data_IF_378723217374
#
_entry.id   IF_378723217374
#
_cell.length_a   1.000
_cell.length_b   1.000
_cell.length_c   1.000
_cell.angle_alpha   90.00
_cell.angle_beta   90.00
_cell.angle_gamma   90.00
#
_symmetry.space_group_name_H-M   'P 1'
#
loop_
_entity.id
_entity.type
_entity.pdbx_description
1 polymer ?
#
# COMPACT_ATOMS: atom_id res chain seq x y z
N UNK A 1 23.95 23.11 17.80
CA UNK A 1 22.38 23.15 17.79
C UNK A 1 21.63 21.93 17.16
N UNK A 2 21.85 21.98 16.01
CA UNK A 2 21.15 20.44 15.06
C UNK A 2 21.87 19.30 15.94
N UNK A 3 22.29 18.85 16.50
CA UNK A 3 23.05 17.59 17.48
C UNK A 3 22.00 17.41 18.83
N UNK A 4 21.78 18.80 19.19
CA UNK A 4 20.76 18.48 20.47
C UNK A 4 19.47 17.98 19.76
N UNK A 5 18.86 18.65 18.61
CA UNK A 5 17.78 18.36 18.11
C UNK A 5 17.41 16.95 17.35
N UNK A 6 19.06 16.33 16.75
CA UNK A 6 18.71 15.06 16.08
C UNK A 6 18.92 14.03 17.20
N UNK A 7 19.43 14.26 18.48
CA UNK A 7 19.29 13.15 19.72
C UNK A 7 18.11 13.35 20.38
N UNK A 8 17.79 14.45 20.66
CA UNK A 8 16.47 14.28 21.18
C UNK A 8 15.15 13.39 20.21
N UNK A 9 15.39 13.88 19.19
CA UNK A 9 14.59 13.23 18.17
C UNK A 9 14.82 11.54 18.18
N UNK A 10 16.13 11.33 17.95
CA UNK A 10 16.47 9.96 18.26
C UNK A 10 15.84 9.22 19.28
N UNK A 11 16.16 9.80 20.31
CA UNK A 11 15.50 9.72 21.51
C UNK A 11 13.73 9.07 21.80
N UNK A 12 13.11 9.57 20.69
CA UNK A 12 11.68 9.25 20.42
C UNK A 12 11.09 10.53 20.87
N UNK A 13 11.72 11.49 20.43
CA UNK A 13 10.94 13.16 21.14
C UNK A 13 10.16 13.58 19.65
N UNK A 14 8.99 14.29 20.27
CA UNK A 14 8.64 14.92 18.87
C UNK A 14 9.52 16.04 18.15
N UNK A 15 9.20 16.84 17.23
CA UNK A 15 9.75 17.84 17.00
C UNK A 15 10.03 19.32 17.81
N UNK A 16 8.58 19.51 18.35
CA UNK A 16 8.19 20.72 19.12
C UNK A 16 8.82 20.60 20.67
N UNK A 17 9.02 18.89 21.05
CA UNK A 17 10.07 18.99 22.08
C UNK A 17 11.62 18.83 22.21
N UNK A 18 11.70 18.32 21.27
CA UNK A 18 13.15 18.87 20.86
C UNK A 18 13.48 19.82 20.22
N UNK A 19 12.83 21.14 19.94
CA UNK A 19 12.96 22.79 19.70
C UNK A 19 13.34 22.88 21.45
N UNK A 20 12.00 22.54 22.25
CA UNK A 20 12.21 22.89 23.36
C UNK A 20 13.42 22.99 24.53
N UNK A 21 13.70 21.55 23.63
CA UNK A 21 15.25 21.03 24.34
C UNK A 21 16.48 21.77 23.61
N UNK A 22 16.22 22.35 22.74
CA UNK A 22 17.54 23.13 22.21
C UNK A 22 17.43 24.46 22.29
N UNK A 23 16.19 25.00 23.10
CA UNK A 23 16.05 26.25 23.88
C UNK A 23 16.67 26.50 25.31
N UNK A 24 16.33 25.09 26.17
CA UNK A 24 16.86 25.39 27.24
C UNK A 24 18.50 24.85 27.50
N UNK A 25 19.22 24.25 26.47
CA UNK A 25 20.18 23.91 26.24
C UNK A 25 21.50 24.81 25.81
N UNK A 26 20.85 25.51 24.63
CA UNK A 26 21.57 26.60 24.09
C UNK A 26 20.94 27.88 24.00
N UNK A 27 21.68 29.21 24.49
CA UNK A 27 21.68 30.52 24.46
C UNK A 27 22.33 31.36 23.40
N UNK A 28 21.92 31.42 21.74
CA UNK A 28 22.11 31.78 21.04
C UNK A 28 21.17 32.57 20.09
N UNK A 29 21.32 33.45 19.57
CA UNK A 29 20.20 33.91 18.36
C UNK A 29 19.48 33.38 17.73
N UNK A 30 19.81 31.99 17.40
CA UNK A 30 18.97 31.08 16.87
C UNK A 30 17.94 30.35 17.65
N UNK A 31 18.23 30.47 18.77
CA UNK A 31 17.44 30.00 19.65
C UNK A 31 16.33 30.94 20.35
N UNK A 32 16.46 32.43 20.37
CA UNK A 32 15.45 33.56 20.41
C UNK A 32 14.26 33.08 19.21
N UNK A 33 14.96 32.67 17.90
CA UNK A 33 14.34 32.59 16.39
C UNK A 33 12.70 31.41 17.13
N UNK A 34 13.72 30.37 17.46
CA UNK A 34 12.82 28.72 17.85
C UNK A 34 12.42 29.29 19.19
N UNK A 35 12.16 30.09 20.50
CA UNK A 35 11.62 30.19 21.26
C UNK A 35 10.16 31.15 20.33
N UNK A 36 10.40 31.95 19.71
CA UNK A 36 9.49 33.17 19.32
C UNK A 36 8.34 32.08 18.44
N UNK A 37 8.68 31.15 17.93
CA UNK A 37 8.24 30.22 16.53
C UNK A 37 7.17 28.83 17.60
N UNK A 38 7.58 28.55 18.78
CA UNK A 38 6.97 28.01 19.66
C UNK A 38 6.03 28.75 20.26
N UNK A 39 5.99 30.19 20.66
CA UNK A 39 5.13 30.68 21.56
C UNK A 39 4.26 31.60 20.58
N UNK A 40 4.58 31.51 18.88
CA UNK A 40 3.33 31.92 18.39
C UNK A 40 2.71 30.57 17.70
N UNK A 41 3.07 29.42 17.86
CA UNK A 41 2.49 28.15 17.55
C UNK A 41 1.44 28.16 19.03
N UNK A 42 2.09 28.21 20.55
CA UNK A 42 0.99 28.52 21.59
C UNK A 42 -0.54 29.68 21.40
N UNK A 43 0.26 30.80 20.83
CA UNK A 43 -0.60 31.50 20.48
C UNK A 43 -1.93 31.20 19.45
N UNK A 44 -2.02 30.13 18.95
CA UNK A 44 -2.78 29.58 18.13
C UNK A 44 -2.27 29.70 16.25
N UNK A 45 -1.35 30.31 16.11
CA UNK A 45 -0.89 30.15 14.60
C UNK A 45 -1.28 28.50 14.37
N UNK A 46 -0.91 28.80 12.73
CA UNK A 46 -0.80 27.29 12.54
C UNK A 46 0.86 26.90 12.04
N UNK A 47 0.82 25.16 12.98
CA UNK A 47 2.61 25.06 13.55
C UNK A 47 3.17 25.22 12.10
N UNK A 48 2.64 24.44 11.09
CA UNK A 48 3.34 24.69 9.89
C UNK A 48 3.80 25.15 9.20
N UNK A 49 2.81 26.85 9.30
CA UNK A 49 3.60 28.16 9.10
C UNK A 49 4.39 28.86 10.08
N UNK A 50 4.08 28.31 11.23
CA UNK A 50 5.32 29.26 12.10
C UNK A 50 6.39 28.49 11.86
N UNK A 51 6.80 27.49 12.25
CA UNK A 51 7.87 26.39 11.46
C UNK A 51 8.53 27.04 10.24
N UNK A 52 8.07 27.03 9.35
CA UNK A 52 8.47 27.27 8.72
C UNK A 52 8.74 29.07 8.08
N UNK A 53 8.73 29.69 8.49
CA UNK A 53 9.11 31.39 8.66
C UNK A 53 9.96 31.15 9.52
N UNK A 54 9.90 30.98 10.65
CA UNK A 54 11.70 30.21 11.65
C UNK A 54 12.50 29.89 11.38
N UNK A 55 11.84 28.68 10.01
CA UNK A 55 13.24 28.11 9.58
C UNK A 55 14.18 29.27 7.92
N UNK A 56 13.22 30.36 7.67
CA UNK A 56 13.47 30.95 6.62
C UNK A 56 14.23 32.14 7.53
N UNK A 57 14.23 32.59 9.07
CA UNK A 57 14.44 33.81 9.82
C UNK A 57 15.67 32.90 10.58
N UNK A 58 15.88 31.25 10.46
CA UNK A 58 17.26 31.42 11.16
C UNK A 58 18.52 31.63 10.52
N UNK A 59 18.47 31.72 9.23
CA UNK A 59 20.11 31.72 8.15
C UNK A 59 21.05 30.72 8.04
N UNK A 60 20.32 29.68 8.67
CA UNK A 60 20.88 28.36 8.89
C UNK A 60 20.77 27.41 8.04
N UNK A 61 21.41 26.94 6.80
CA UNK A 61 20.52 26.17 5.77
C UNK A 61 20.36 24.91 6.11
N UNK A 62 21.44 24.75 6.49
CA UNK A 62 21.27 23.27 7.62
C UNK A 62 19.96 22.74 8.48
N UNK A 63 19.60 23.93 9.25
CA UNK A 63 18.78 23.48 10.39
C UNK A 63 17.31 23.92 9.71
N UNK A 64 17.44 25.14 8.83
CA UNK A 64 15.90 25.39 7.96
C UNK A 64 15.49 23.60 6.88
N UNK A 65 16.62 23.27 5.75
CA UNK A 65 16.31 21.89 5.51
C UNK A 65 15.79 21.47 6.35
N UNK A 66 16.15 20.40 7.53
CA UNK A 66 16.02 19.56 8.59
C UNK A 66 14.35 19.98 9.26
N UNK A 67 14.38 21.05 9.64
CA UNK A 67 12.94 21.49 10.08
C UNK A 67 11.77 21.16 8.66
N UNK A 68 12.30 21.83 7.37
CA UNK A 68 11.71 21.22 6.40
C UNK A 68 11.49 20.00 6.18
N UNK A 69 12.50 19.38 6.11
CA UNK A 69 12.24 17.82 5.58
C UNK A 69 11.36 17.13 6.97
N UNK A 70 11.16 17.57 7.99
CA UNK A 70 10.44 17.01 9.38
C UNK A 70 9.17 17.53 8.93
N UNK A 71 8.69 18.73 8.25
CA UNK A 71 7.63 19.59 8.23
C UNK A 71 6.88 18.63 7.02
N UNK A 72 7.70 18.24 6.16
CA UNK A 72 6.92 17.49 4.64
C UNK A 72 6.91 15.94 5.62
N UNK A 73 7.59 15.20 6.38
CA UNK A 73 6.99 14.43 6.70
C UNK A 73 6.31 14.14 7.67
N UNK A 74 5.84 14.82 9.01
CA UNK A 74 4.48 15.38 9.11
C UNK A 74 3.10 15.52 7.86
N UNK A 75 3.54 16.35 7.21
CA UNK A 75 2.50 16.47 6.12
C UNK A 75 2.40 15.48 5.41
N UNK A 76 3.08 14.60 4.53
CA UNK A 76 3.14 13.59 3.91
C UNK A 76 2.73 12.16 4.61
N UNK A 77 2.93 12.20 5.99
CA UNK A 77 2.73 10.93 6.54
C UNK A 77 2.17 10.09 6.02
N UNK A 78 2.80 8.83 5.24
CA UNK A 78 2.44 8.32 3.95
C UNK A 78 1.39 7.39 3.82
N UNK A 79 0.38 7.52 3.04
CA UNK A 79 -0.80 6.72 3.27
C UNK A 79 -0.93 5.39 2.85
N UNK A 80 0.96 4.62 3.52
CA UNK A 80 0.76 3.44 3.54
C UNK A 80 -0.55 3.07 3.93
N UNK A 81 -0.87 3.37 5.04
CA UNK A 81 -2.46 3.29 5.27
C UNK A 81 -3.72 2.88 4.83
N UNK A 82 -3.88 4.18 3.72
CA UNK A 82 -4.97 4.27 2.81
C UNK A 82 -4.06 3.08 1.75
N UNK A 83 -3.52 3.04 1.10
CA UNK A 83 -2.58 2.15 -0.16
C UNK A 83 -2.56 0.97 0.11
N UNK A 84 -2.42 0.54 1.63
CA UNK A 84 -2.48 -0.55 2.16
C UNK A 84 -4.07 -1.25 2.36
N UNK A 85 -4.61 -0.14 3.24
CA UNK A 85 -6.28 -0.47 3.32
C UNK A 85 -6.61 -0.18 1.63
N UNK A 86 -6.47 0.05 0.70
CA UNK A 86 -6.83 -0.24 -0.23
C UNK A 86 -6.08 -1.43 -1.22
N UNK A 87 -5.08 -1.98 -1.42
CA UNK A 87 -4.56 -3.37 -1.12
C UNK A 87 -4.80 -4.00 -0.69
N UNK A 88 -5.26 -3.53 0.58
CA UNK A 88 -5.58 -4.98 1.68
C UNK A 88 -7.02 -5.62 1.24
N UNK A 89 -8.07 -4.72 1.13
CA UNK A 89 -9.10 -4.77 0.38
C UNK A 89 -9.29 -5.51 -1.03
N UNK A 90 -8.28 -4.99 -2.09
CA UNK A 90 -7.97 -5.91 -3.33
C UNK A 90 -7.63 -7.40 -2.91
N UNK A 91 -6.36 -7.47 -2.00
CA UNK A 91 -5.74 -8.52 -1.56
C UNK A 91 -6.84 -9.80 -1.33
N UNK A 92 -7.97 -9.28 -0.27
CA UNK A 92 -9.58 -10.48 0.04
C UNK A 92 -9.46 -10.41 -1.15
N UNK A 93 -10.52 -9.58 -1.94
CA UNK A 93 -10.88 -10.18 -3.19
C UNK A 93 -10.34 -11.08 -3.96
N UNK A 94 -9.31 -10.85 -4.11
CA UNK A 94 -7.84 -11.76 -5.28
C UNK A 94 -8.14 -13.06 -4.38
N UNK A 95 -7.88 -13.76 -2.90
CA UNK A 95 -7.95 -14.56 -2.20
C UNK A 95 -9.00 -15.03 -2.37
N UNK A 96 -10.48 -14.56 -2.87
CA UNK A 96 -11.50 -15.26 -2.69
C UNK A 96 -11.73 -15.65 -4.06
N UNK A 97 -11.06 -15.13 -5.19
CA UNK A 97 -10.89 -15.43 -6.93
C UNK A 97 -10.39 -16.58 -7.35
N UNK A 98 -8.95 -16.49 -6.40
CA UNK A 98 -7.89 -18.16 -6.59
C UNK A 98 -8.82 -19.00 -6.48
N UNK A 99 -9.69 -18.98 -5.43
CA UNK A 99 -10.88 -20.63 -4.85
C UNK A 99 -11.22 -20.74 -5.84
N UNK A 100 -11.84 -19.74 -6.73
CA UNK A 100 -13.46 -19.94 -7.75
C UNK A 100 -12.50 -20.01 -9.27
N UNK A 101 -11.22 -20.03 -9.73
CA UNK A 101 -10.55 -20.16 -10.59
C UNK A 101 -10.06 -21.89 -10.84
N UNK A 102 -10.08 -22.55 -9.26
CA UNK A 102 -9.33 -23.66 -9.38
C UNK A 102 -10.70 -24.67 -9.76
N UNK A 103 -11.70 -24.50 -8.92
CA UNK A 103 -13.20 -24.67 -9.63
C UNK A 103 -13.45 -25.19 -10.71
N UNK A 104 -12.82 -24.04 -11.47
CA UNK A 104 -13.07 -24.24 -13.10
C UNK A 104 -12.15 -24.88 -13.59
N UNK A 105 -11.01 -24.53 -13.17
CA UNK A 105 -9.94 -25.94 -14.05
C UNK A 105 -10.32 -27.54 -13.72
N UNK A 106 -10.89 -27.56 -12.69
CA UNK A 106 -11.31 -28.92 -12.16
C UNK A 106 -12.81 -29.00 -13.54
N UNK A 107 -13.48 -28.37 -13.51
CA UNK A 107 -14.61 -28.65 -14.41
C UNK A 107 -14.21 -28.99 -15.45
N UNK A 108 -13.22 -28.50 -16.52
CA UNK A 108 -12.37 -28.93 -17.34
C UNK A 108 -11.96 -30.42 -17.65
N UNK A 109 -11.13 -30.87 -16.37
CA UNK A 109 -10.45 -32.21 -16.30
C UNK A 109 -11.70 -32.77 -16.49
N UNK A 110 -13.24 -32.81 -15.53
CA UNK A 110 -14.00 -33.67 -15.88
C UNK A 110 -14.39 -34.12 -17.14
N UNK A 111 -14.68 -33.01 -18.30
CA UNK A 111 -15.23 -32.98 -18.96
C UNK A 111 -14.67 -34.05 -20.58
N UNK A 112 -12.65 -34.03 -20.17
CA UNK A 112 -12.40 -34.82 -21.38
C UNK A 112 -12.72 -36.44 -20.86
N UNK A 113 -12.87 -36.71 -19.58
CA UNK A 113 -13.15 -38.20 -19.36
C UNK A 113 -14.77 -38.66 -20.02
N UNK A 114 -16.02 -37.58 -20.19
CA UNK A 114 -17.17 -37.53 -20.80
C UNK A 114 -17.28 -37.79 -21.74
N UNK A 115 -16.22 -36.80 -22.31
CA UNK A 115 -16.56 -36.51 -23.98
C UNK A 115 -16.15 -37.71 -24.43
N UNK A 116 -14.90 -38.17 -24.08
CA UNK A 116 -14.50 -39.74 -24.13
C UNK A 116 -14.65 -40.84 -24.03
N UNK A 117 -15.92 -40.81 -23.25
CA UNK A 117 -17.18 -41.97 -23.02
C UNK A 117 -18.38 -41.69 -23.96
N UNK A 118 -18.56 -40.58 -24.10
CA UNK A 118 -20.02 -40.53 -24.88
C UNK A 118 -19.93 -40.62 -26.20
N UNK A 119 -18.87 -40.06 -26.56
CA UNK A 119 -18.37 -40.12 -28.19
C UNK A 119 -18.49 -41.84 -28.44
N UNK A 120 -17.65 -42.94 -28.17
CA UNK A 120 -17.30 -44.24 -28.88
C UNK A 120 -18.84 -44.46 -28.39
N UNK A 121 -20.02 -44.26 -27.54
CA UNK A 121 -21.22 -45.29 -27.40
C UNK A 121 -22.18 -44.41 -28.14
N UNK A 122 -22.19 -42.95 -28.94
CA UNK A 122 -22.70 -42.92 -30.15
C UNK A 122 -22.57 -43.20 -31.06
N UNK A 123 -21.04 -43.01 -31.60
CA UNK A 123 -20.72 -44.27 -32.55
C UNK A 123 -21.30 -45.45 -32.89
N UNK A 124 -21.21 -46.17 -31.48
CA UNK A 124 -21.73 -47.63 -31.40
C UNK A 124 -23.46 -47.76 -32.16
N UNK A 125 -24.00 -46.78 -31.09
CA UNK A 125 -25.69 -46.75 -31.45
C UNK A 125 -26.12 -46.09 -32.74
N UNK A 126 -25.33 -45.10 -33.36
CA UNK A 126 -25.62 -44.85 -34.63
C UNK A 126 -25.26 -46.11 -35.84
N UNK A 127 -24.16 -46.26 -35.77
CA UNK A 127 -23.01 -46.87 -36.69
C UNK A 127 -23.82 -48.74 -36.41
N UNK A 128 -24.19 -48.71 -35.17
CA UNK A 128 -24.35 -50.16 -35.16
C UNK A 128 -25.69 -51.05 -35.87
N UNK A 129 -26.88 -50.50 -35.54
CA UNK A 129 -27.90 -50.53 -36.54
C UNK A 129 -27.56 -50.54 -37.84
N UNK A 130 -26.68 -49.46 -38.55
CA UNK A 130 -26.41 -48.68 -39.87
C UNK A 130 -26.04 -49.91 -40.32
N UNK A 131 -24.80 -50.49 -39.63
CA UNK A 131 -24.14 -51.47 -40.36
C UNK A 131 -24.78 -53.24 -40.09
N UNK A 132 -26.02 -53.34 -39.49
CA UNK A 132 -26.74 -54.32 -39.55
C UNK A 132 -27.34 -54.23 -40.35
N UNK A 133 -27.59 -53.12 -40.90
CA UNK A 133 -29.33 -53.30 -41.82
C UNK A 133 -28.06 -53.21 -43.17
N UNK A 134 -27.04 -52.45 -43.41
CA UNK A 134 -26.23 -52.36 -44.77
C UNK A 134 -26.25 -54.13 -44.81
N UNK A 135 -25.45 -54.99 -44.04
CA UNK A 135 -24.96 -56.22 -43.98
C UNK A 135 -26.34 -57.07 -44.12
N UNK A 136 -27.47 -56.96 -43.83
CA UNK A 136 -28.58 -57.70 -44.02
C UNK A 136 -29.27 -57.44 -46.14
N UNK A 137 -28.81 -56.54 -45.54
CA UNK A 137 -29.35 -55.72 -47.08
C UNK A 137 -28.61 -55.90 -48.06
N UNK A 138 -27.31 -56.29 -47.95
CA UNK A 138 -26.07 -56.76 -48.74
C UNK A 138 -26.15 -57.94 -49.01
N UNK A 139 -26.38 -58.82 -48.09
CA UNK A 139 -27.19 -60.84 -48.41
C UNK A 139 -28.16 -61.20 -48.99
N UNK A 140 -28.88 -60.15 -49.45
CA UNK A 140 -30.18 -60.42 -50.73
C UNK A 140 -29.64 -59.56 -51.89
#
# INVERSE_FOLDING_TARGET
ALDVVAISMEAGLGLDRALEQLVRHQDDSLTLLVARALREIQLGRPRAEALEEMAVSTGVDDFASLVRGILYAERTGVPVARTIAAHAAQMRVKRRLKIRTEAARASLKILIPTVGCVFPTLWLVLLGPALIVVLTLSSK
#
